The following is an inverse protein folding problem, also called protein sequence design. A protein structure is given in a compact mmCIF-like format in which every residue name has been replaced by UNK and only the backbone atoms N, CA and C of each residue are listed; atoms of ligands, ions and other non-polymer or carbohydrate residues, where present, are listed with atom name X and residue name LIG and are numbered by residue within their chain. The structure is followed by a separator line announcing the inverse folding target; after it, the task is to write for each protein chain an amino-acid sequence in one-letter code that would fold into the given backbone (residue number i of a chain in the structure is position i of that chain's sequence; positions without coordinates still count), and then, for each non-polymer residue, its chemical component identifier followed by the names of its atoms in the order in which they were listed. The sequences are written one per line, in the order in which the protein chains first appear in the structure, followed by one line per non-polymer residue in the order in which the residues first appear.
data_IF_354170560784
#
_entry.id   IF_354170560784
#
_cell.length_a   1.000
_cell.length_b   1.000
_cell.length_c   1.000
_cell.angle_alpha   90.00
_cell.angle_beta   90.00
_cell.angle_gamma   90.00
#
_symmetry.space_group_name_H-M   'P 1'
#
loop_
_entity.id
_entity.type
_entity.pdbx_description
1 polymer ?
#
# COMPACT_ATOMS: atom_id res chain seq x y z
N UNK A 1 -10.59 11.70 -13.92
CA UNK A 1 -10.22 11.78 -14.87
C UNK A 1 -10.22 9.83 -15.27
N UNK A 2 -9.98 10.16 -16.69
CA UNK A 2 -10.01 8.59 -17.23
C UNK A 2 -8.77 7.74 -17.45
N UNK A 3 -8.12 6.85 -17.25
CA UNK A 3 -7.25 5.69 -17.53
C UNK A 3 -7.25 4.66 -17.93
N UNK A 4 -8.41 4.58 -18.98
CA UNK A 4 -8.78 3.88 -19.75
C UNK A 4 -7.53 3.89 -20.80
N UNK A 5 -7.17 5.15 -21.36
CA UNK A 5 -6.16 5.55 -22.23
C UNK A 5 -4.66 5.12 -21.72
N UNK A 6 -4.45 4.38 -20.68
CA UNK A 6 -3.09 4.20 -20.17
C UNK A 6 -2.70 2.60 -20.07
N UNK A 7 -3.78 2.04 -19.61
CA UNK A 7 -4.55 0.56 -19.59
C UNK A 7 -3.57 -0.10 -20.19
N UNK A 8 -3.85 -0.03 -21.55
CA UNK A 8 -3.25 -0.83 -22.11
C UNK A 8 -1.50 -1.39 -22.33
N UNK A 9 -1.17 0.40 -21.95
CA UNK A 9 0.12 0.67 -22.19
C UNK A 9 0.80 0.10 -21.01
N UNK A 10 0.17 0.09 -19.70
CA UNK A 10 1.08 -0.16 -18.58
C UNK A 10 0.66 -1.85 -18.52
N UNK A 11 -0.57 -2.70 -19.39
CA UNK A 11 -0.77 -3.82 -18.95
C UNK A 11 -0.09 -4.87 -20.58
N UNK A 12 0.25 -4.09 -21.38
CA UNK A 12 1.22 -4.39 -22.19
C UNK A 12 2.98 -4.08 -22.05
N UNK A 13 3.21 -3.74 -21.37
CA UNK A 13 4.35 -3.03 -21.18
C UNK A 13 5.40 -4.16 -20.05
N UNK A 14 4.96 -5.44 -19.75
CA UNK A 14 5.32 -6.75 -18.98
C UNK A 14 6.57 -6.37 -18.11
N UNK A 15 5.84 -5.54 -17.66
CA UNK A 15 6.56 -4.58 -16.43
C UNK A 15 7.02 -5.34 -15.30
N UNK A 16 8.43 -6.18 -15.09
CA UNK A 16 8.65 -7.06 -13.74
C UNK A 16 8.40 -6.07 -12.74
N UNK A 17 7.53 -7.14 -12.08
CA UNK A 17 6.36 -6.85 -10.73
C UNK A 17 7.57 -6.61 -9.75
N UNK A 18 9.14 -7.32 -9.87
CA UNK A 18 9.83 -6.69 -9.00
C UNK A 18 10.99 -5.67 -9.46
N UNK A 19 10.43 -4.60 -10.15
CA UNK A 19 10.95 -3.22 -10.15
C UNK A 19 10.39 -2.47 -9.78
N UNK A 20 8.69 -2.29 -9.19
CA UNK A 20 8.27 -1.62 -8.69
C UNK A 20 7.01 -2.21 -7.14
N UNK A 21 6.99 -3.52 -7.10
CA UNK A 21 6.38 -3.91 -6.09
C UNK A 21 6.76 -3.87 -4.93
N UNK A 22 8.18 -4.52 -4.85
CA UNK A 22 9.16 -4.67 -3.29
C UNK A 22 9.79 -2.68 -3.03
N UNK A 23 10.03 -2.04 -3.61
CA UNK A 23 9.82 -0.43 -3.65
C UNK A 23 8.94 -0.07 -2.92
N UNK A 24 8.07 -0.20 -3.49
CA UNK A 24 6.73 0.53 -2.92
C UNK A 24 6.00 0.32 -2.00
N UNK A 25 6.05 -1.49 -1.61
CA UNK A 25 5.50 -1.81 -0.33
C UNK A 25 6.89 -1.13 1.37
N UNK A 26 8.18 -0.65 0.60
CA UNK A 26 8.95 -0.30 1.53
C UNK A 26 8.86 0.97 2.02
N UNK A 27 8.22 1.67 0.36
CA UNK A 27 8.10 3.46 0.86
C UNK A 27 6.58 3.28 2.03
N UNK A 28 5.38 1.92 1.89
CA UNK A 28 3.90 1.83 2.09
C UNK A 28 4.59 2.35 3.52
N UNK A 29 5.37 1.11 3.72
CA UNK A 29 5.96 0.76 5.55
C UNK A 29 6.84 1.60 6.16
N UNK A 30 7.44 2.08 5.10
CA UNK A 30 8.38 3.49 5.98
C UNK A 30 7.71 4.71 6.09
N UNK A 31 6.86 5.20 4.82
CA UNK A 31 6.41 6.18 5.44
C UNK A 31 5.07 6.43 6.46
N UNK A 32 4.31 5.24 6.68
CA UNK A 32 3.57 4.75 8.06
C UNK A 32 4.15 4.68 9.03
N UNK A 33 5.31 4.20 9.42
CA UNK A 33 6.10 4.12 10.41
C UNK A 33 6.78 6.21 10.87
N UNK A 34 6.81 6.41 9.95
CA UNK A 34 6.98 7.88 10.63
C UNK A 34 5.83 9.17 10.62
N UNK A 35 4.70 8.58 10.93
CA UNK A 35 3.91 9.15 11.42
C UNK A 35 3.65 9.45 12.80
N UNK A 36 3.33 10.95 12.96
CA UNK A 36 3.48 11.49 13.84
C UNK A 36 2.31 11.94 14.85
N UNK A 37 0.94 11.72 14.02
CA UNK A 37 -0.06 12.81 14.43
C UNK A 37 -0.14 13.85 13.42
N UNK A 38 0.59 14.20 12.82
CA UNK A 38 0.12 15.75 12.22
C UNK A 38 -0.36 15.09 11.10
N UNK A 39 -1.44 15.83 11.22
CA UNK A 39 -3.21 15.70 10.54
C UNK A 39 -2.75 16.09 8.72
N UNK A 40 -1.87 16.81 8.25
CA UNK A 40 -1.39 17.17 6.97
C UNK A 40 -0.60 16.45 6.56
N UNK A 41 0.11 15.57 7.05
CA UNK A 41 0.37 13.99 6.81
C UNK A 41 0.41 13.11 6.73
N UNK A 42 -1.31 12.27 8.07
CA UNK A 42 -2.23 11.66 7.30
C UNK A 42 -2.74 12.17 6.34
N UNK A 43 -3.45 13.28 5.56
CA UNK A 43 -4.09 13.53 4.70
C UNK A 43 -3.11 12.86 3.53
N UNK A 44 -2.16 13.46 3.48
CA UNK A 44 -1.04 13.08 2.55
C UNK A 44 -0.88 11.63 2.40
N UNK A 45 -0.48 11.19 3.24
CA UNK A 45 -0.65 9.47 3.22
C UNK A 45 -1.61 8.97 2.43
N UNK A 46 -3.10 9.34 2.94
CA UNK A 46 -4.00 8.79 2.82
C UNK A 46 -4.45 9.33 1.03
N UNK A 47 -4.05 10.40 0.42
CA UNK A 47 -3.96 10.52 -0.72
C UNK A 47 -2.68 9.90 -1.73
N UNK A 48 -1.69 9.61 -1.22
CA UNK A 48 -0.60 8.74 -1.69
C UNK A 48 -0.98 7.85 -2.03
N UNK A 49 -1.94 6.52 -0.97
CA UNK A 49 -2.50 5.77 -1.24
C UNK A 49 -3.98 5.64 -1.61
N UNK A 50 -4.31 6.25 -2.38
CA UNK A 50 -5.57 6.58 -2.92
C UNK A 50 -5.36 6.64 -4.45
N UNK A 51 -4.38 7.54 -4.56
CA UNK A 51 -3.61 7.21 -5.59
C UNK A 51 -3.01 6.03 -6.83
N UNK A 52 -2.50 5.01 -6.10
CA UNK A 52 -2.28 3.95 -6.54
C UNK A 52 -3.30 3.18 -6.86
N UNK A 53 -4.35 3.11 -6.50
CA UNK A 53 -5.31 2.38 -7.59
C UNK A 53 -5.51 2.78 -8.67
N UNK A 54 -4.93 3.94 -9.40
CA UNK A 54 -5.27 4.43 -10.77
C UNK A 54 -3.81 4.31 -11.39
N UNK A 55 -2.41 3.84 -10.52
CA UNK A 55 -1.58 4.28 -11.47
C UNK A 55 -0.15 3.32 -11.23
N UNK A 56 -0.75 2.24 -10.66
CA UNK A 56 -0.04 1.01 -10.38
C UNK A 56 0.08 0.25 -11.78
N UNK A 57 1.12 -0.20 -12.12
CA UNK A 57 1.37 -0.96 -13.48
C UNK A 57 0.94 -2.13 -14.12
N UNK A 58 -0.01 -2.80 -13.17
CA UNK A 58 -0.67 -3.76 -12.95
C UNK A 58 -2.62 -3.85 -12.80
N UNK A 59 -3.21 -4.10 -13.90
CA UNK A 59 -4.86 -3.84 -13.72
C UNK A 59 -5.03 -4.41 -12.67
N UNK A 60 -4.65 -6.18 -12.75
CA UNK A 60 -5.36 -6.48 -11.31
C UNK A 60 -5.03 -6.17 -9.91
N UNK A 61 -4.05 -5.17 -9.78
CA UNK A 61 -3.28 -4.71 -8.92
C UNK A 61 -4.02 -3.13 -8.51
N UNK A 62 -4.11 -2.87 -9.58
CA UNK A 62 -4.95 -1.53 -9.08
C UNK A 62 -6.65 -2.10 -8.60
N UNK A 63 -7.32 -2.58 -9.70
CA UNK A 63 -8.66 -3.39 -8.76
C UNK A 63 -8.59 -4.19 -7.26
N UNK A 64 -7.70 -5.03 -7.19
CA UNK A 64 -7.22 -5.47 -5.76
C UNK A 64 -7.19 -4.70 -5.10
N UNK A 65 -6.17 -3.52 -4.93
CA UNK A 65 -5.95 -2.10 -4.29
C UNK A 65 -7.24 -1.53 -3.73
N UNK A 66 -8.32 -1.42 -5.12
CA UNK A 66 -9.16 -0.30 -4.52
C UNK A 66 -10.87 -1.37 -3.73
N UNK A 67 -10.34 -2.51 -3.87
CA UNK A 67 -11.16 -3.19 -3.07
C UNK A 67 -10.93 -3.34 -1.67
N UNK A 68 -9.57 -3.90 -1.49
CA UNK A 68 -8.85 -3.76 -0.37
C UNK A 68 -9.31 -2.24 0.58
N UNK A 69 -8.83 -0.93 -0.25
CA UNK A 69 -9.10 0.28 0.64
C UNK A 69 -10.68 0.43 0.89
N UNK A 70 -11.47 0.14 0.02
CA UNK A 70 -12.87 0.25 0.28
C UNK A 70 -13.14 -1.08 1.72
N UNK A 71 -12.86 -2.34 1.79
CA UNK A 71 -12.99 -3.07 2.57
C UNK A 71 -12.04 -2.72 4.15
N UNK A 72 -10.72 -1.94 4.17
CA UNK A 72 -9.89 -1.62 5.18
C UNK A 72 -9.69 -0.48 5.16
N UNK A 73 -11.04 0.52 5.06
CA UNK A 73 -10.73 2.28 5.33
C UNK A 73 -9.37 2.16 6.28
N UNK A 74 -8.90 3.23 6.42
CA UNK A 74 -7.65 4.08 6.55
C UNK A 74 -7.46 4.60 7.56
N UNK A 75 -8.98 5.39 7.90
CA UNK A 75 -9.09 6.45 8.16
C UNK A 75 -9.59 6.28 10.34
N UNK A 76 -9.66 4.92 10.02
CA UNK A 76 -9.41 4.06 11.77
C UNK A 76 -8.20 4.28 12.38
N UNK A 77 -6.85 4.10 11.48
CA UNK A 77 -5.65 4.06 11.67
C UNK A 77 -4.79 5.00 12.04
N UNK A 78 -5.24 6.00 11.97
CA UNK A 78 -4.14 7.30 12.65
C UNK A 78 -4.19 8.30 13.93
N UNK A 79 -4.11 6.94 14.89
CA UNK A 79 -4.58 7.20 16.42
C UNK A 79 -2.82 7.37 16.42
N UNK A 80 -1.76 6.62 15.41
CA UNK A 80 -0.34 6.38 16.05
C UNK A 80 0.57 6.31 14.86
N UNK A 81 1.69 5.78 15.15
CA UNK A 81 2.09 5.43 14.12
C UNK A 81 2.21 3.68 13.81
N UNK A 82 2.21 3.32 15.19
CA UNK A 82 2.21 1.47 15.24
C UNK A 82 0.70 1.56 14.74
N UNK A 83 -0.46 2.01 15.11
CA UNK A 83 -1.71 1.95 13.85
C UNK A 83 -1.45 1.88 12.91
N UNK A 84 -0.87 2.92 11.76
CA UNK A 84 -1.06 3.01 10.63
C UNK A 84 -0.18 2.24 9.88
N UNK A 85 1.16 1.58 10.69
CA UNK A 85 2.23 0.90 10.30
C UNK A 85 1.50 -0.32 10.37
N UNK A 86 0.36 -0.82 11.21
CA UNK A 86 -0.45 -2.03 11.59
C UNK A 86 -1.25 -2.27 9.98
N UNK A 87 -2.23 -1.10 9.43
CA UNK A 87 -2.90 -1.18 8.23
C UNK A 87 -2.43 -1.19 7.20
N UNK A 88 -1.13 -0.62 7.00
CA UNK A 88 -0.46 -0.76 5.76
C UNK A 88 0.25 -2.51 5.86
N UNK A 89 0.70 -3.06 6.91
CA UNK A 89 1.46 -4.27 7.40
C UNK A 89 0.13 -5.35 6.90
N UNK A 90 -1.58 -5.21 7.32
CA UNK A 90 -2.75 -5.60 6.83
C UNK A 90 -2.95 -5.67 5.39
N UNK A 91 -2.35 -4.67 5.00
CA UNK A 91 -3.08 -4.84 3.49
C UNK A 91 -2.21 -5.43 2.72
N UNK A 92 -0.72 -5.53 2.93
CA UNK A 92 0.81 -5.75 2.28
C UNK A 92 0.50 -7.40 2.25
N UNK A 93 -0.36 -8.05 4.02
CA UNK A 93 -0.58 -9.20 4.05
C UNK A 93 -1.39 -9.93 3.12
N UNK A 94 -2.82 -9.33 3.00
CA UNK A 94 -3.60 -9.57 2.24
C UNK A 94 -3.19 -9.89 0.59
N UNK A 95 -2.48 -8.84 0.27
CA UNK A 95 -1.86 -9.14 -1.18
C UNK A 95 -0.87 -10.46 -1.56
N UNK A 96 -0.05 -10.58 -0.43
CA UNK A 96 0.79 -11.58 0.25
C UNK A 96 0.64 -12.71 -0.23
N UNK A 97 -0.89 -12.97 0.57
CA UNK A 97 -1.99 -14.45 0.87
C UNK A 97 -2.82 -14.43 -0.31
N UNK A 98 -2.79 -13.68 -1.15
CA UNK A 98 -3.23 -13.89 -2.68
C UNK A 98 -2.52 -14.59 -4.32
N UNK A 99 -1.52 -14.55 -3.16
CA UNK A 99 -0.36 -14.99 -4.61
C UNK A 99 0.16 -15.66 -3.80
N UNK A 100 0.09 -16.92 -2.61
CA UNK A 100 0.83 -17.63 -1.72
C UNK A 100 1.86 -17.64 -1.50
N UNK A 101 2.16 -16.05 -0.89
CA UNK A 101 3.96 -15.92 -0.22
C UNK A 101 3.14 -15.67 1.21
N UNK A 102 4.15 -15.88 2.53
CA UNK A 102 4.03 -16.01 3.30
C UNK A 102 4.57 -14.53 3.52
N UNK A 103 4.42 -13.68 4.72
CA UNK A 103 5.32 -12.37 5.26
C UNK A 103 5.69 -12.57 6.58
N UNK A 104 6.36 -11.93 7.09
CA UNK A 104 6.93 -11.65 8.52
C UNK A 104 5.68 -11.11 9.43
N UNK A 105 6.04 -11.57 10.82
CA UNK A 105 4.93 -11.48 12.11
C UNK A 105 4.90 -9.84 11.84
N UNK A 106 3.76 -9.41 12.42
CA UNK A 106 3.80 -7.98 12.69
C UNK A 106 4.79 -7.30 13.96
N UNK A 107 5.24 -8.21 14.55
CA UNK A 107 5.91 -7.88 15.95
C UNK A 107 7.39 -7.56 15.43
N UNK A 108 7.86 -8.64 14.29
CA UNK A 108 8.96 -8.48 13.85
C UNK A 108 9.20 -7.13 12.80
N UNK A 109 8.07 -6.91 12.24
CA UNK A 109 7.66 -5.93 11.13
C UNK A 109 8.02 -4.64 11.87
N UNK A 110 7.28 -4.72 12.90
CA UNK A 110 7.34 -3.68 13.71
C UNK A 110 8.90 -2.87 14.32
N UNK A 111 9.31 -4.01 14.53
CA UNK A 111 10.64 -4.23 15.77
C UNK A 111 11.54 -3.47 14.28
N UNK A 112 11.55 -4.09 12.91
CA UNK A 112 12.66 -3.86 11.71
C UNK A 112 12.46 -1.78 11.65
N UNK A 113 11.11 -1.42 12.22
CA UNK A 113 10.99 -0.65 11.79
C UNK A 113 11.07 0.99 13.20
N UNK A 114 11.21 0.27 13.67
CA UNK A 114 11.43 1.08 15.53
C UNK A 114 10.14 1.49 15.99
N UNK A 115 9.28 0.56 15.99
CA UNK A 115 7.74 0.36 16.59
C UNK A 115 7.88 -0.46 17.30
#
# INVERSE_FOLDING_TARGET
MDYSKFKDRYDQAKINMSMWSKPNWKMIHYFSSKYDGNAEYALSFKAFMSCMQFVLPCGKCREHLRNNLANHPIDEYFGSASDLFTWGYMLHQTVSSSIGKKGIPLADAKRIHGL
#
